data_IF_854498010043
#
_entry.id   IF_854498010043
#
_cell.length_a   1.000
_cell.length_b   1.000
_cell.length_c   1.000
_cell.angle_alpha   90.00
_cell.angle_beta   90.00
_cell.angle_gamma   90.00
#
_symmetry.space_group_name_H-M   'P 1'
#
loop_
_entity.id
_entity.type
_entity.pdbx_description
1 polymer ?
#
# COMPACT_ATOMS: atom_id res chain seq x y z
N UNK A 1 -0.53 28.42 6.82
CA UNK A 1 0.55 27.69 7.89
C UNK A 1 1.45 28.64 8.57
N UNK A 2 1.51 29.38 8.38
CA UNK A 2 1.96 30.30 9.34
C UNK A 2 1.37 30.92 10.41
N UNK A 3 0.25 31.20 10.29
CA UNK A 3 -1.12 31.54 11.22
C UNK A 3 -1.49 30.01 12.13
N UNK A 4 -0.95 28.39 11.53
CA UNK A 4 -1.61 27.41 12.38
C UNK A 4 -0.60 27.07 13.28
N UNK A 5 1.03 27.06 12.72
CA UNK A 5 2.21 26.02 12.72
C UNK A 5 3.23 26.90 13.32
N UNK A 6 2.89 28.46 12.94
CA UNK A 6 4.07 29.35 12.94
C UNK A 6 5.46 29.06 12.85
N UNK A 7 5.97 28.45 11.53
CA UNK A 7 6.93 28.10 10.76
C UNK A 7 6.84 28.18 9.32
N UNK A 8 7.97 29.45 8.67
CA UNK A 8 8.19 29.93 7.08
C UNK A 8 7.99 28.36 6.36
N UNK A 9 7.25 28.30 5.46
CA UNK A 9 7.26 27.60 4.32
C UNK A 9 8.42 26.93 3.88
N UNK A 10 9.46 27.75 3.58
CA UNK A 10 10.86 27.97 2.92
C UNK A 10 11.60 26.86 4.04
N UNK A 11 11.51 27.11 5.63
CA UNK A 11 12.37 26.39 6.62
C UNK A 11 12.10 24.41 6.08
N UNK A 12 10.83 24.37 5.90
CA UNK A 12 10.77 22.95 5.83
C UNK A 12 10.13 22.41 5.10
N UNK A 13 9.80 22.76 3.73
CA UNK A 13 9.82 22.47 2.24
C UNK A 13 10.46 22.34 1.01
N UNK A 14 11.57 20.92 0.86
CA UNK A 14 12.28 20.98 -0.21
C UNK A 14 11.50 21.37 -0.95
N UNK A 15 10.39 21.00 -1.29
CA UNK A 15 8.86 21.51 -2.65
C UNK A 15 7.96 22.38 -2.00
N UNK A 16 8.13 23.94 -2.14
CA UNK A 16 7.03 24.83 -2.13
C UNK A 16 6.01 24.56 -3.36
N UNK A 17 4.95 24.31 -3.24
CA UNK A 17 4.00 24.15 -4.51
C UNK A 17 3.51 25.75 -3.79
N UNK A 18 3.85 26.81 -4.23
CA UNK A 18 3.08 28.05 -3.89
C UNK A 18 3.23 28.59 -5.18
N UNK A 19 2.14 29.28 -6.02
CA UNK A 19 2.58 29.92 -7.27
C UNK A 19 2.42 31.22 -6.82
N UNK A 20 2.35 32.16 -6.52
CA UNK A 20 1.96 33.49 -5.99
C UNK A 20 3.07 33.79 -5.00
N UNK A 21 3.81 34.95 -4.78
CA UNK A 21 5.05 35.51 -3.93
C UNK A 21 3.82 36.51 -2.98
N UNK A 22 4.54 36.81 -1.84
CA UNK A 22 3.66 37.56 -0.59
C UNK A 22 2.79 39.17 -1.45
N UNK A 23 3.80 39.34 -2.41
CA UNK A 23 3.37 40.71 -3.21
C UNK A 23 2.26 40.31 -4.39
N UNK A 24 1.92 39.05 -4.76
CA UNK A 24 0.92 38.71 -5.78
C UNK A 24 1.76 38.53 -6.95
N UNK A 25 2.85 38.58 -7.17
CA UNK A 25 4.00 38.10 -8.25
C UNK A 25 3.97 36.70 -8.64
N UNK A 26 3.94 36.46 -9.88
CA UNK A 26 4.21 34.77 -10.21
C UNK A 26 5.62 34.49 -9.93
N UNK A 27 5.30 33.55 -9.24
CA UNK A 27 7.22 32.54 -8.94
C UNK A 27 7.24 31.56 -10.14
N UNK A 28 7.65 31.66 -11.17
CA UNK A 28 8.35 31.32 -12.49
C UNK A 28 8.78 30.23 -12.09
N UNK A 29 10.14 29.87 -11.25
CA UNK A 29 10.40 28.86 -10.70
C UNK A 29 9.89 27.52 -10.56
N UNK A 30 8.81 28.06 -9.55
CA UNK A 30 7.99 26.71 -9.45
C UNK A 30 7.07 26.13 -10.40
N UNK A 31 6.40 27.29 -10.94
CA UNK A 31 5.94 26.89 -12.15
C UNK A 31 6.62 26.18 -13.30
N UNK A 32 7.87 26.31 -13.64
CA UNK A 32 8.98 25.76 -14.42
C UNK A 32 8.90 24.40 -13.69
N UNK A 33 9.32 23.98 -12.49
CA UNK A 33 9.49 22.90 -11.50
C UNK A 33 8.14 21.87 -11.74
N UNK A 34 6.48 22.48 -11.92
CA UNK A 34 5.57 22.02 -11.76
C UNK A 34 5.42 21.94 -13.30
N UNK A 35 5.52 22.29 -14.44
CA UNK A 35 5.67 22.04 -15.50
C UNK A 35 6.08 20.93 -16.22
N UNK A 36 7.73 21.14 -15.18
CA UNK A 36 8.40 19.36 -15.60
C UNK A 36 8.26 18.79 -15.55
N UNK A 37 8.01 18.62 -13.76
CA UNK A 37 7.26 17.45 -13.40
C UNK A 37 6.29 16.59 -14.07
N UNK A 38 4.94 17.49 -14.88
CA UNK A 38 4.08 16.54 -15.55
C UNK A 38 4.45 16.26 -16.96
N UNK A 39 5.54 17.34 -17.21
CA UNK A 39 6.71 16.66 -18.75
C UNK A 39 6.97 15.04 -18.12
N UNK A 40 7.64 14.83 -17.08
CA UNK A 40 8.31 14.00 -16.72
C UNK A 40 6.96 12.32 -16.54
N UNK A 41 6.26 12.58 -16.28
CA UNK A 41 4.81 12.57 -16.07
C UNK A 41 4.26 11.42 -17.34
N UNK A 42 3.85 12.56 -17.91
CA UNK A 42 3.63 12.29 -19.48
C UNK A 42 4.42 11.38 -20.36
N UNK A 43 5.75 11.64 -20.31
CA UNK A 43 6.61 10.29 -20.85
C UNK A 43 6.64 8.86 -20.35
N UNK A 44 6.58 9.13 -19.13
CA UNK A 44 6.65 7.86 -18.60
C UNK A 44 5.28 7.06 -18.58
N UNK A 45 4.00 7.54 -18.72
CA UNK A 45 3.20 7.09 -18.88
C UNK A 45 3.34 6.71 -20.23
N UNK A 46 3.42 7.25 -21.62
CA UNK A 46 3.83 7.25 -23.23
C UNK A 46 4.62 5.68 -22.79
N UNK A 47 5.68 5.73 -22.25
CA UNK A 47 6.48 4.38 -22.01
C UNK A 47 6.15 3.32 -21.63
N UNK A 48 5.10 3.55 -20.64
CA UNK A 48 4.71 2.14 -19.98
C UNK A 48 3.92 1.75 -21.18
N UNK A 49 2.66 2.51 -22.03
CA UNK A 49 1.42 2.12 -22.74
C UNK A 49 2.31 1.39 -23.52
N UNK A 50 3.32 2.11 -23.98
CA UNK A 50 4.03 1.68 -25.44
C UNK A 50 4.54 0.21 -24.93
N UNK A 51 5.18 -0.19 -24.07
CA UNK A 51 5.54 -0.98 -23.55
C UNK A 51 4.96 -2.53 -23.68
N UNK A 52 3.58 -1.58 -22.94
CA UNK A 52 2.48 -2.63 -22.57
C UNK A 52 1.53 -3.03 -23.56
N UNK A 53 1.65 -2.04 -24.56
CA UNK A 53 0.95 -2.86 -26.30
C UNK A 53 2.31 -3.55 -26.96
N UNK A 54 3.26 -3.27 -26.50
CA UNK A 54 4.64 -4.37 -27.06
C UNK A 54 4.42 -5.59 -26.57
N UNK A 55 4.20 -5.83 -25.20
CA UNK A 55 4.11 -7.07 -24.65
C UNK A 55 3.08 -7.64 -24.74
N UNK A 56 2.10 -7.00 -25.17
CA UNK A 56 0.67 -7.79 -25.44
C UNK A 56 0.62 -8.61 -26.45
N UNK A 57 1.12 -7.63 -27.71
CA UNK A 57 1.48 -8.41 -29.15
C UNK A 57 2.53 -9.20 -29.38
N UNK A 58 3.57 -9.05 -28.45
CA UNK A 58 4.44 -10.70 -28.48
C UNK A 58 4.12 -11.71 -27.57
N UNK A 59 3.23 -11.31 -26.74
CA UNK A 59 2.60 -12.50 -26.05
C UNK A 59 2.08 -12.95 -26.63
N UNK A 60 1.31 -13.11 -28.15
CA UNK A 60 0.57 -13.77 -29.00
C UNK A 60 1.79 -14.23 -29.80
N UNK A 61 2.48 -14.46 -29.98
CA UNK A 61 3.15 -14.98 -30.94
C UNK A 61 4.36 -16.04 -30.25
N UNK A 62 4.85 -15.59 -29.13
CA UNK A 62 5.85 -16.09 -27.98
C UNK A 62 5.38 -17.25 -27.34
N UNK A 63 4.15 -16.68 -26.68
CA UNK A 63 3.78 -17.45 -25.63
C UNK A 63 2.93 -18.82 -26.15
N UNK A 64 2.37 -18.62 -26.89
CA UNK A 64 1.85 -20.48 -28.15
C UNK A 64 3.00 -21.11 -27.97
N UNK A 65 4.05 -21.26 -28.01
CA UNK A 65 5.08 -22.47 -27.75
C UNK A 65 5.42 -22.58 -26.43
N UNK A 66 4.76 -22.10 -25.49
CA UNK A 66 5.10 -22.59 -23.98
C UNK A 66 4.21 -23.16 -23.15
N UNK A 67 4.00 -24.01 -22.46
CA UNK A 67 3.08 -24.96 -21.90
C UNK A 67 2.06 -24.00 -21.76
N UNK A 68 0.80 -24.58 -21.87
CA UNK A 68 -0.58 -23.91 -21.16
C UNK A 68 -0.85 -23.43 -19.75
N UNK A 69 -0.35 -24.11 -18.86
CA UNK A 69 -0.02 -23.59 -17.38
C UNK A 69 1.20 -22.15 -17.40
N UNK A 70 2.08 -22.27 -18.27
CA UNK A 70 3.17 -20.62 -17.99
C UNK A 70 2.34 -19.74 -19.02
N UNK A 71 1.57 -20.09 -20.04
CA UNK A 71 0.90 -19.21 -20.27
C UNK A 71 -0.15 -18.52 -19.70
N UNK A 72 -0.64 -19.14 -19.02
CA UNK A 72 -1.74 -18.42 -18.12
C UNK A 72 -0.84 -17.56 -17.06
N UNK A 73 -0.15 -18.12 -16.47
CA UNK A 73 0.34 -17.32 -15.59
C UNK A 73 1.26 -16.52 -16.06
N UNK A 74 1.96 -16.09 -16.92
CA UNK A 74 2.23 -14.65 -17.72
C UNK A 74 1.38 -13.37 -18.36
N UNK A 75 0.11 -14.55 -18.67
CA UNK A 75 -1.32 -13.65 -18.90
C UNK A 75 -1.83 -12.59 -17.57
N UNK A 76 -1.65 -13.59 -16.62
CA UNK A 76 -2.00 -13.24 -15.17
C UNK A 76 -1.07 -12.25 -14.65
N UNK A 77 0.19 -12.52 -14.55
CA UNK A 77 0.86 -11.37 -14.14
C UNK A 77 1.12 -10.31 -14.71
N UNK A 78 0.75 -10.46 -16.75
CA UNK A 78 0.71 -9.15 -17.44
C UNK A 78 -0.37 -7.68 -16.85
N UNK A 79 -1.63 -8.75 -16.51
CA UNK A 79 -3.07 -8.62 -16.41
C UNK A 79 -2.47 -7.92 -14.72
N UNK A 80 -2.06 -8.35 -14.21
CA UNK A 80 -1.41 -8.02 -12.48
C UNK A 80 -0.50 -6.74 -12.66
N UNK A 81 0.27 -6.64 -13.68
CA UNK A 81 1.12 -5.39 -13.67
C UNK A 81 0.09 -4.27 -14.34
N UNK A 82 -0.23 -4.04 -15.19
CA UNK A 82 -1.32 -2.87 -15.54
C UNK A 82 -2.27 -2.55 -14.37
N UNK A 83 -3.13 -3.07 -13.67
CA UNK A 83 -3.88 -3.16 -12.37
C UNK A 83 -2.76 -2.44 -11.52
N UNK A 84 -1.77 -2.87 -11.08
CA UNK A 84 -0.64 -2.22 -10.40
C UNK A 84 -0.02 -0.73 -10.78
N UNK A 85 -0.01 -0.54 -12.45
CA UNK A 85 0.32 0.68 -12.92
C UNK A 85 -1.15 1.41 -12.55
N UNK A 86 -2.57 0.90 -12.94
CA UNK A 86 -3.67 1.43 -13.19
C UNK A 86 -4.15 1.90 -11.40
N UNK A 87 -4.16 1.34 -10.38
CA UNK A 87 -4.33 1.57 -9.51
C UNK A 87 -3.96 2.96 -8.78
N UNK A 88 -2.54 3.06 -8.52
CA UNK A 88 -2.27 4.20 -7.83
C UNK A 88 -2.06 5.68 -8.95
N UNK A 89 -2.38 4.77 -10.07
CA UNK A 89 -2.70 6.65 -10.76
C UNK A 89 -4.08 6.70 -10.59
N UNK A 90 -4.97 6.24 -10.82
CA UNK A 90 -6.34 6.58 -9.97
C UNK A 90 -6.41 6.90 -8.50
N UNK A 91 -6.15 6.36 -7.58
CA UNK A 91 -6.27 6.37 -6.35
C UNK A 91 -5.28 7.18 -5.56
N UNK A 92 -3.87 7.48 -5.94
CA UNK A 92 -2.81 8.80 -5.76
C UNK A 92 -2.90 9.90 -6.66
N UNK A 93 -2.68 9.69 -7.67
CA UNK A 93 -2.30 10.89 -8.54
C UNK A 93 -2.92 11.71 -9.02
N UNK A 94 -4.28 11.07 -8.85
CA UNK A 94 -5.78 11.66 -9.24
C UNK A 94 -5.94 12.93 -7.80
N UNK A 95 -5.96 12.43 -6.61
CA UNK A 95 -5.81 13.31 -5.45
C UNK A 95 -4.40 14.34 -5.42
N UNK A 96 -3.75 13.61 -5.70
CA UNK A 96 -2.06 14.62 -5.83
C UNK A 96 -2.12 15.52 -6.86
N UNK A 97 -2.37 15.32 -7.98
CA UNK A 97 -3.28 16.64 -9.27
C UNK A 97 -4.37 17.48 -8.63
N UNK A 98 -5.22 16.91 -8.07
CA UNK A 98 -5.89 18.02 -7.86
C UNK A 98 -5.60 19.04 -6.98
N UNK A 99 -4.42 18.54 -5.81
CA UNK A 99 -3.74 19.66 -4.74
C UNK A 99 -2.59 20.21 -5.14
N UNK A 100 -2.27 19.59 -6.57
CA UNK A 100 -1.01 20.08 -7.15
C UNK A 100 -1.42 21.67 -7.89
N UNK A 101 -2.58 21.32 -8.23
CA UNK A 101 -3.45 22.59 -9.17
C UNK A 101 -4.27 23.22 -8.29
N UNK A 102 -4.28 23.46 -7.07
CA UNK A 102 -5.50 23.67 -6.31
C UNK A 102 -4.99 24.92 -5.62
N UNK A 103 -3.24 25.86 -5.86
CA UNK A 103 -3.60 26.83 -5.77
C UNK A 103 -3.47 28.17 -7.20
N UNK A 104 -3.79 27.35 -7.88
CA UNK A 104 -4.22 28.15 -9.36
C UNK A 104 -5.57 28.49 -9.50
N UNK A 105 -6.54 27.43 -8.67
CA UNK A 105 -8.01 27.40 -8.66
C UNK A 105 -8.56 28.88 -7.28
N UNK A 106 -7.40 29.59 -6.41
CA UNK A 106 -7.58 30.21 -5.43
C UNK A 106 -8.89 30.05 -4.36
N UNK A 107 -8.60 28.74 -4.13
CA UNK A 107 -9.72 27.92 -3.07
C UNK A 107 -9.15 27.92 -1.34
N UNK A 108 -9.53 28.64 -0.88
CA UNK A 108 -9.34 28.02 0.71
C UNK A 108 -10.17 26.93 1.06
N UNK A 109 -9.69 26.19 0.69
CA UNK A 109 -9.40 24.37 1.56
C UNK A 109 -8.55 24.20 2.42
N UNK A 110 -8.98 24.13 3.38
CA UNK A 110 -8.24 23.39 4.92
C UNK A 110 -7.90 21.78 4.61
N UNK A 111 -7.23 21.76 3.52
CA UNK A 111 -6.87 20.47 2.97
C UNK A 111 -6.36 19.46 4.31
N UNK A 112 -6.86 18.24 5.01
CA UNK A 112 -5.98 17.75 5.92
C UNK A 112 -4.71 16.87 4.98
N UNK A 113 -3.48 17.37 4.55
CA UNK A 113 -2.97 16.93 4.01
C UNK A 113 -2.05 15.60 4.65
N UNK A 114 -1.56 15.83 5.87
CA UNK A 114 -1.71 14.75 6.73
C UNK A 114 -1.93 13.30 6.51
N UNK A 115 -3.52 13.00 6.49
CA UNK A 115 -4.38 12.18 6.20
C UNK A 115 -4.05 11.45 4.58
N UNK A 116 -3.47 12.60 3.69
CA UNK A 116 -3.30 11.87 2.20
C UNK A 116 -2.09 11.35 2.12
N UNK A 117 -0.91 12.03 3.33
CA UNK A 117 0.25 11.36 3.51
C UNK A 117 -0.11 10.39 4.08
N UNK A 118 -0.48 9.87 4.80
CA UNK A 118 -0.38 8.55 5.52
C UNK A 118 -1.26 7.57 4.22
N UNK A 119 -1.99 7.81 3.85
CA UNK A 119 -2.79 7.06 2.79
C UNK A 119 -1.59 6.83 1.74
N UNK A 120 -0.53 7.99 1.41
CA UNK A 120 -0.03 7.20 0.39
C UNK A 120 1.15 6.45 0.68
N UNK A 121 1.42 6.57 1.97
CA UNK A 121 2.54 5.32 3.08
C UNK A 121 2.12 3.63 2.67
N UNK A 122 0.75 3.57 2.64
CA UNK A 122 -0.17 2.49 2.53
C UNK A 122 -0.32 1.70 0.79
N UNK A 123 0.50 2.46 -0.21
CA UNK A 123 0.04 2.07 -1.34
C UNK A 123 1.01 1.23 -1.70
N UNK A 124 2.11 0.63 -0.59
CA UNK A 124 2.79 -0.36 -1.65
C UNK A 124 2.60 -1.93 -0.98
N UNK A 125 1.59 -1.23 0.39
CA UNK A 125 1.10 -2.89 0.68
C UNK A 125 -0.18 -3.49 0.23
N UNK A 126 -0.68 -2.04 -0.61
CA UNK A 126 -2.07 -2.21 -1.60
C UNK A 126 -1.66 -2.87 -2.57
N UNK A 127 -0.48 -2.57 -2.93
CA UNK A 127 0.30 -3.13 -4.69
C UNK A 127 0.39 -4.38 -4.42
N UNK A 128 1.02 -4.77 -2.98
CA UNK A 128 1.50 -6.36 -2.92
C UNK A 128 0.25 -7.02 -2.45
N UNK A 129 -0.89 -6.46 -1.75
CA UNK A 129 -1.91 -7.19 -1.39
C UNK A 129 -2.78 -7.66 -3.11
N UNK A 130 -2.81 -6.44 -3.62
CA UNK A 130 -3.80 -6.95 -5.68
C UNK A 130 -2.72 -7.40 -6.13
N UNK A 131 -1.16 -7.96 -6.08
CA UNK A 131 -0.82 -9.00 -6.56
C UNK A 131 -0.99 -10.24 -5.79
N UNK A 132 -1.40 -10.57 -4.74
CA UNK A 132 -1.66 -11.37 -3.79
C UNK A 132 -3.04 -12.31 -4.28
N UNK A 133 -3.69 -11.28 -4.61
CA UNK A 133 -5.36 -11.42 -4.95
C UNK A 133 -5.63 -12.03 -6.01
N UNK A 134 -4.90 -11.59 -6.90
CA UNK A 134 -5.30 -11.68 -8.78
C UNK A 134 -4.26 -12.91 -9.26
N UNK A 135 -2.82 -13.00 -8.87
CA UNK A 135 -2.19 -14.13 -9.57
C UNK A 135 -3.18 -15.66 -8.87
N UNK A 136 -3.65 -16.46 -9.44
CA UNK A 136 -4.01 -17.45 -8.85
C UNK A 136 -2.70 -18.43 -7.63
N UNK A 137 -1.83 -18.63 -8.39
CA UNK A 137 -0.94 -19.24 -7.73
C UNK A 137 -0.18 -18.78 -6.62
N UNK A 138 -0.27 -17.09 -6.54
CA UNK A 138 0.09 -16.65 -5.03
C UNK A 138 -1.53 -16.79 -3.74
N UNK A 139 -2.27 -16.17 -4.77
CA UNK A 139 -3.85 -16.88 -3.51
C UNK A 139 -3.56 -18.45 -3.53
N UNK A 140 -3.49 -19.49 -3.78
CA UNK A 140 -3.35 -20.61 -3.62
C UNK A 140 -2.62 -20.89 -2.37
N UNK A 141 -0.83 -20.38 -2.91
CA UNK A 141 0.18 -20.41 -1.38
C UNK A 141 -0.29 -19.58 -0.67
N UNK A 142 -0.83 -18.27 -0.47
CA UNK A 142 -1.68 -17.68 0.51
C UNK A 142 -2.47 -18.17 1.43
N UNK A 143 -3.65 -18.95 0.90
CA UNK A 143 -4.47 -19.55 1.66
C UNK A 143 -4.09 -20.83 2.21
N UNK A 144 -3.16 -21.86 1.77
CA UNK A 144 -2.14 -22.83 2.38
C UNK A 144 -1.35 -22.00 3.65
N UNK A 145 -0.36 -21.34 3.82
CA UNK A 145 0.45 -20.71 4.20
C UNK A 145 -1.14 -19.91 5.69
N UNK A 146 -2.19 -19.18 5.96
CA UNK A 146 -2.91 -18.72 6.00
C UNK A 146 -3.58 -20.27 7.20
N UNK A 147 -4.34 -21.49 6.26
CA UNK A 147 -4.67 -22.70 7.22
C UNK A 147 -3.96 -23.13 8.04
N UNK A 148 -2.05 -23.32 7.93
CA UNK A 148 -1.30 -23.56 8.29
C UNK A 148 -1.11 -22.86 9.57
N UNK A 149 -0.86 -21.52 9.19
CA UNK A 149 -0.53 -20.34 10.57
C UNK A 149 -1.86 -20.85 11.41
N UNK A 150 -3.34 -21.13 11.24
CA UNK A 150 -4.43 -20.90 11.76
C UNK A 150 -4.66 -22.06 12.33
N UNK A 151 -4.04 -23.22 12.17
CA UNK A 151 -3.82 -24.74 12.38
C UNK A 151 -2.32 -24.50 13.67
N UNK A 152 -1.59 -24.24 13.38
CA UNK A 152 -0.76 -24.31 14.81
C UNK A 152 -1.18 -23.08 15.47
N UNK A 153 -1.67 -21.78 15.23
CA UNK A 153 -2.28 -20.67 16.51
C UNK A 153 -3.18 -21.43 17.34
N UNK A 154 -4.25 -22.22 16.54
CA UNK A 154 -5.19 -23.06 17.78
C UNK A 154 -4.47 -24.52 18.10
N UNK A 155 -3.66 -24.90 17.74
CA UNK A 155 -2.78 -25.87 18.38
C UNK A 155 -1.91 -25.45 20.19
N UNK A 156 -1.48 -24.03 19.41
CA UNK A 156 -0.91 -23.40 20.45
C UNK A 156 -1.84 -22.75 21.30
N UNK A 157 -2.51 -22.52 21.28
CA UNK A 157 -4.15 -22.02 22.19
C UNK A 157 -4.40 -23.49 22.88
N UNK A 158 -4.58 -24.21 22.06
CA UNK A 158 -5.25 -26.16 23.37
C UNK A 158 -4.02 -26.36 24.23
N UNK A 159 -2.62 -25.87 23.64
CA UNK A 159 -1.43 -26.41 25.01
C UNK A 159 -1.52 -25.47 25.75
N UNK A 160 -1.87 -24.23 25.51
CA UNK A 160 -1.46 -23.48 26.66
C UNK A 160 -2.97 -23.57 28.06
N UNK A 161 -3.96 -23.82 27.01
CA UNK A 161 -4.91 -24.29 28.05
C UNK A 161 -5.05 -25.17 29.23
N UNK A 162 -4.49 -26.55 28.25
CA UNK A 162 -3.84 -27.46 28.84
C UNK A 162 -2.87 -27.58 30.17
N UNK A 163 -1.76 -27.30 29.80
CA UNK A 163 -0.84 -26.68 30.74
C UNK A 163 -1.62 -25.78 31.84
N UNK A 164 -2.24 -24.61 31.84
CA UNK A 164 -3.09 -24.18 32.53
C UNK A 164 -4.01 -24.67 33.46
N UNK A 165 -4.93 -25.92 33.13
CA UNK A 165 -5.92 -26.70 33.89
C UNK A 165 -4.87 -27.66 34.68
N UNK A 166 -3.74 -28.44 33.90
CA UNK A 166 -2.61 -29.05 34.66
C UNK A 166 -2.22 -28.66 35.78
N UNK A 167 -1.62 -27.23 35.91
CA UNK A 167 -1.10 -26.67 36.58
C UNK A 167 -1.98 -26.10 37.91
N UNK A 168 -3.24 -25.92 37.37
CA UNK A 168 -4.69 -25.77 38.59
C UNK A 168 -4.54 -27.20 39.43
N UNK A 169 -5.07 -28.28 38.40
CA UNK A 169 -5.21 -29.53 39.35
C UNK A 169 -4.40 -29.93 40.45
N UNK A 170 -2.87 -29.72 39.89
CA UNK A 170 -1.59 -29.91 40.71
C UNK A 170 -1.38 -29.05 42.16
N UNK A 171 -2.07 -28.21 42.05
CA UNK A 171 -1.95 -26.93 43.00
C UNK A 171 -3.27 -27.04 43.99
N UNK A 172 -4.28 -27.83 43.05
CA UNK A 172 -5.47 -28.29 44.24
C UNK A 172 -5.21 -29.30 44.84
N UNK A 173 -4.57 -30.64 43.85
CA UNK A 173 -3.76 -31.51 45.22
C UNK A 173 -3.16 -31.08 46.50
N UNK A 174 -2.23 -30.61 45.84
CA UNK A 174 -0.90 -30.11 46.82
C UNK A 174 -1.68 -29.41 48.05
N UNK A 175 -2.62 -28.81 48.21
CA UNK A 175 -3.35 -27.94 49.42
C UNK A 175 -4.06 -29.17 49.66
N UNK A 176 -4.93 -29.49 49.03
CA UNK A 176 -5.55 -30.93 49.76
C UNK A 176 -4.89 -31.52 50.70
N UNK A 177 -4.09 -32.34 51.21
CA UNK A 177 -3.10 -32.97 52.43
C UNK A 177 -2.81 -32.24 53.63
N UNK A 178 -3.06 -30.39 53.49
CA UNK A 178 -3.31 -29.73 54.51
C UNK A 178 -4.20 -29.79 55.19
N UNK A 179 -5.65 -29.82 54.51
CA UNK A 179 -6.56 -29.20 55.59
C UNK A 179 -7.71 -30.73 56.08
N UNK A 180 -6.78 -31.64 55.92
CA UNK A 180 -7.71 -33.17 56.42
C UNK A 180 -7.02 -33.72 58.05
N UNK A 181 -6.32 -32.98 58.51
CA UNK A 181 -5.81 -33.41 60.02
C UNK A 181 -7.00 -32.94 61.06
N UNK A 182 -7.44 -34.03 61.64
CA UNK A 182 -8.78 -33.60 62.52
C UNK A 182 -7.78 -33.55 63.87
N UNK A 183 -8.09 -32.44 64.87
CA UNK A 183 -7.90 -32.12 65.99
C UNK A 183 -9.07 -32.51 66.24
#
# INVERSE_FOLDING_TARGET
MMQKYSTDLSEIAGLTLVAYDEDGNIRWFNICCTLNRTFIMLVQYTVIIYCGIWMYIEMEEKVQMLSLSLRNLHKQFFKTLLLQIVTPTVTIFSPVINIIYLPFFDLECDLPTGVFCCAFTLYPAMDDIIVMYIVSDYKKAAKKIMKNAQGKATAWLRTAETDQSSTRARSTEANLPAALSPN
#
